data_IF_193467560254
#
_entry.id   IF_193467560254
#
_cell.length_a   1.000
_cell.length_b   1.000
_cell.length_c   1.000
_cell.angle_alpha   90.00
_cell.angle_beta   90.00
_cell.angle_gamma   90.00
#
_symmetry.space_group_name_H-M   'P 1'
#
loop_
_entity.id
_entity.type
_entity.pdbx_description
1 polymer ?
#
# COMPACT_ATOMS: atom_id res chain seq x y z
N UNK A 1 -20.24 13.93 -12.39
CA UNK A 1 -18.72 14.06 -11.95
C UNK A 1 -17.91 14.96 -13.18
N UNK A 2 -17.61 16.12 -13.02
CA UNK A 2 -16.93 17.05 -13.47
C UNK A 2 -15.67 16.58 -14.57
N UNK A 3 -15.24 17.39 -15.49
CA UNK A 3 -14.12 16.95 -16.43
C UNK A 3 -12.46 17.14 -15.32
N UNK A 4 -12.60 17.73 -14.64
CA UNK A 4 -11.10 17.72 -13.97
C UNK A 4 -11.02 16.51 -12.66
N UNK A 5 -12.28 16.31 -12.25
CA UNK A 5 -12.49 14.90 -11.48
C UNK A 5 -12.31 13.35 -12.10
N UNK A 6 -12.57 13.49 -13.67
CA UNK A 6 -12.27 12.43 -14.38
C UNK A 6 -11.05 12.26 -14.76
N UNK A 7 -10.40 13.37 -14.94
CA UNK A 7 -8.87 13.99 -15.31
C UNK A 7 -7.30 13.33 -14.57
N UNK A 8 -7.95 13.45 -13.41
CA UNK A 8 -7.42 13.12 -12.28
C UNK A 8 -7.66 11.27 -11.58
N UNK A 9 -9.16 11.06 -11.87
CA UNK A 9 -8.94 9.17 -11.90
C UNK A 9 -8.27 9.02 -13.01
N UNK A 10 -8.35 9.65 -14.31
CA UNK A 10 -7.87 8.48 -15.21
C UNK A 10 -5.72 9.08 -15.24
N UNK A 11 -5.61 9.85 -14.65
CA UNK A 11 -4.21 10.18 -14.46
C UNK A 11 -4.16 8.79 -13.05
N UNK A 12 -4.46 8.48 -12.05
CA UNK A 12 -4.28 7.46 -11.40
C UNK A 12 -4.42 6.60 -11.47
N UNK A 13 -4.71 6.04 -12.07
CA UNK A 13 -5.13 4.20 -12.69
C UNK A 13 -4.48 3.85 -13.59
N UNK A 14 -3.63 4.99 -14.33
CA UNK A 14 -2.63 4.30 -15.81
C UNK A 14 -1.41 4.56 -15.21
N UNK A 15 -0.51 3.21 -14.96
CA UNK A 15 0.52 3.67 -14.60
C UNK A 15 1.77 2.74 -15.55
N UNK A 16 2.78 3.49 -16.15
CA UNK A 16 4.18 3.16 -16.63
C UNK A 16 5.08 2.49 -16.32
N UNK A 17 5.85 1.36 -15.90
CA UNK A 17 6.73 1.58 -14.75
C UNK A 17 7.98 0.94 -15.94
N UNK A 18 9.02 2.00 -15.63
CA UNK A 18 10.33 2.08 -16.71
C UNK A 18 10.86 0.74 -16.13
N UNK A 19 10.74 -0.22 -17.21
CA UNK A 19 11.65 -1.86 -16.63
C UNK A 19 12.71 -1.69 -18.01
N UNK A 20 13.90 -1.98 -17.65
CA UNK A 20 14.64 -1.77 -18.80
C UNK A 20 15.37 -3.39 -19.07
N UNK A 21 14.45 -4.21 -18.93
CA UNK A 21 14.01 -5.20 -19.76
C UNK A 21 13.04 -5.71 -20.53
N UNK A 22 13.09 -6.46 -21.46
CA UNK A 22 11.67 -7.13 -22.08
C UNK A 22 11.47 -8.17 -21.18
N UNK A 23 9.90 -8.44 -21.41
CA UNK A 23 9.19 -9.86 -20.58
C UNK A 23 10.09 -11.34 -21.16
N UNK A 24 11.01 -11.45 -21.98
CA UNK A 24 11.54 -12.52 -22.47
C UNK A 24 12.82 -12.14 -21.73
N UNK A 25 13.45 -11.52 -21.87
CA UNK A 25 14.63 -10.90 -20.99
C UNK A 25 15.09 -11.19 -19.34
N UNK A 26 13.60 -10.92 -19.24
CA UNK A 26 13.60 -10.57 -17.53
C UNK A 26 13.02 -12.55 -17.12
N UNK A 27 12.73 -13.06 -17.82
CA UNK A 27 12.24 -14.59 -17.51
C UNK A 27 13.53 -15.24 -17.54
N UNK A 28 14.42 -15.28 -18.50
CA UNK A 28 15.37 -15.43 -18.77
C UNK A 28 16.77 -15.49 -17.53
N UNK A 29 16.76 -14.06 -17.71
CA UNK A 29 18.06 -13.81 -16.36
C UNK A 29 17.47 -13.63 -15.22
N UNK A 30 16.22 -13.14 -14.50
CA UNK A 30 15.54 -12.98 -13.15
C UNK A 30 14.52 -13.65 -12.98
N UNK A 31 13.56 -13.92 -13.46
CA UNK A 31 12.15 -15.10 -13.09
C UNK A 31 12.97 -15.93 -12.38
N UNK A 32 12.14 -16.56 -11.12
CA UNK A 32 12.76 -17.82 -10.30
C UNK A 32 13.95 -17.57 -9.93
N UNK A 33 15.25 -16.94 -10.16
CA UNK A 33 16.81 -17.07 -10.13
C UNK A 33 17.35 -16.33 -9.33
N UNK A 34 17.03 -14.59 -9.26
CA UNK A 34 17.51 -13.38 -8.49
C UNK A 34 16.74 -12.66 -8.59
N UNK A 35 16.70 -11.95 -7.49
CA UNK A 35 15.96 -10.59 -7.41
C UNK A 35 15.87 -9.83 -8.41
N UNK A 36 15.53 -8.73 -8.90
CA UNK A 36 15.62 -7.84 -9.66
C UNK A 36 15.12 -6.25 -8.94
N UNK A 37 15.75 -5.29 -9.25
CA UNK A 37 15.97 -3.71 -8.37
C UNK A 37 15.30 -3.06 -9.60
N UNK A 38 14.03 -2.10 -9.79
CA UNK A 38 14.19 -1.22 -10.98
C UNK A 38 14.17 0.17 -10.23
N UNK A 39 15.37 0.47 -10.18
CA UNK A 39 15.96 1.69 -9.70
C UNK A 39 15.07 2.94 -10.86
N UNK A 40 14.58 3.88 -10.30
CA UNK A 40 13.51 4.82 -10.88
C UNK A 40 12.77 4.06 -11.55
N UNK A 41 11.86 3.24 -11.72
CA UNK A 41 10.80 2.68 -12.35
C UNK A 41 9.83 3.57 -12.21
N UNK A 42 9.40 3.81 -11.50
CA UNK A 42 8.65 5.57 -11.04
C UNK A 42 9.02 6.77 -10.61
N UNK A 43 8.36 7.73 -11.69
CA UNK A 43 9.07 8.77 -11.60
C UNK A 43 7.67 9.98 -11.33
N UNK A 44 6.84 9.20 -10.21
CA UNK A 44 5.61 9.82 -9.93
C UNK A 44 5.83 9.96 -8.40
N UNK A 45 5.97 11.07 -7.88
CA UNK A 45 6.19 11.54 -6.62
C UNK A 45 4.30 11.72 -5.41
N UNK A 46 3.90 12.38 -6.67
CA UNK A 46 2.65 12.81 -6.06
C UNK A 46 1.36 11.14 -6.44
N UNK A 47 1.80 10.19 -6.94
CA UNK A 47 0.41 9.11 -6.56
C UNK A 47 0.22 8.46 -5.51
N UNK A 48 1.35 8.12 -4.42
CA UNK A 48 1.15 7.75 -3.10
C UNK A 48 1.70 8.88 -2.01
N UNK A 49 1.01 9.72 -2.18
CA UNK A 49 0.76 11.24 -1.05
C UNK A 49 0.56 10.59 0.08
N UNK A 50 1.35 11.07 1.27
CA UNK A 50 0.12 10.58 2.50
C UNK A 50 -1.15 11.10 2.64
N UNK A 51 -1.73 11.84 2.01
CA UNK A 51 -3.07 12.02 1.72
C UNK A 51 -3.98 10.88 1.57
N UNK A 52 -3.46 10.71 0.32
CA UNK A 52 -4.17 9.33 -0.60
C UNK A 52 -3.70 8.00 0.65
N UNK A 53 -2.64 7.86 1.34
CA UNK A 53 -2.44 6.90 1.99
C UNK A 53 -3.49 6.93 3.39
N UNK A 54 -3.76 7.79 3.83
CA UNK A 54 -4.70 7.92 4.86
C UNK A 54 -6.08 8.01 4.42
N UNK A 55 -6.10 8.15 3.13
CA UNK A 55 -7.96 7.85 2.77
C UNK A 55 -8.15 6.58 2.42
N UNK A 56 -6.78 5.74 1.94
CA UNK A 56 -6.62 4.20 1.87
C UNK A 56 -6.75 3.30 2.87
N UNK A 57 -5.95 3.63 3.77
CA UNK A 57 -5.86 2.93 5.27
C UNK A 57 -6.97 2.71 6.03
N UNK A 58 -8.07 3.44 6.31
CA UNK A 58 -9.50 2.82 6.90
C UNK A 58 -10.08 2.19 6.13
N UNK A 59 -9.82 2.16 4.87
CA UNK A 59 -10.77 0.99 4.10
C UNK A 59 -10.55 -0.63 4.10
N UNK A 60 -8.88 -0.58 4.68
CA UNK A 60 -8.65 -2.06 4.53
C UNK A 60 -9.27 -2.58 5.73
N UNK A 61 -9.40 -4.00 6.04
CA UNK A 61 -9.77 -4.92 6.81
C UNK A 61 -9.01 -4.97 8.02
N UNK A 62 -9.52 -4.12 9.21
CA UNK A 62 -8.84 -3.54 10.16
C UNK A 62 -8.74 -5.29 11.41
N UNK A 63 -10.24 -5.84 11.26
CA UNK A 63 -10.15 -7.23 11.89
C UNK A 63 -9.29 -7.73 11.91
N UNK A 64 -8.81 -8.40 10.29
CA UNK A 64 -8.02 -9.20 10.16
C UNK A 64 -6.27 -9.52 10.67
N UNK A 65 -5.86 -10.50 11.47
CA UNK A 65 -4.19 -10.08 11.72
C UNK A 65 -3.25 -9.93 10.87
N UNK A 66 -3.52 -10.58 9.95
CA UNK A 66 -3.00 -10.96 8.60
C UNK A 66 -3.17 -9.73 7.69
N UNK A 67 -4.08 -8.62 7.67
CA UNK A 67 -4.14 -7.09 7.14
C UNK A 67 -3.35 -6.33 7.39
N UNK A 68 -3.06 -5.86 8.82
CA UNK A 68 -2.90 -4.45 9.27
C UNK A 68 -1.93 -5.12 10.21
N UNK A 69 -0.96 -4.66 10.14
CA UNK A 69 0.21 -5.18 11.33
C UNK A 69 1.07 -3.27 11.46
N UNK A 70 1.28 -3.44 12.76
CA UNK A 70 2.08 -2.28 13.40
C UNK A 70 3.48 -2.82 14.30
N UNK A 71 4.89 -2.57 13.65
CA UNK A 71 5.60 -2.85 13.81
C UNK A 71 6.37 -2.00 14.43
N UNK A 72 6.99 -2.08 15.76
CA UNK A 72 7.81 -0.93 16.28
C UNK A 72 8.95 -1.97 16.85
N UNK A 73 9.96 -1.11 17.07
CA UNK A 73 11.45 -1.68 17.67
C UNK A 73 11.52 -2.78 17.41
N UNK A 74 11.11 -3.65 16.50
CA UNK A 74 11.53 -5.27 15.32
C UNK A 74 10.42 -5.69 16.05
N UNK A 75 9.11 -5.23 17.00
CA UNK A 75 8.36 -6.38 17.46
C UNK A 75 7.18 -6.02 16.72
N UNK A 76 5.88 -6.81 16.34
CA UNK A 76 4.79 -6.67 16.19
C UNK A 76 3.49 -6.23 17.02
N UNK A 77 3.23 -5.24 17.13
CA UNK A 77 2.62 -4.46 18.36
C UNK A 77 1.15 -4.94 18.40
N UNK A 78 0.87 -5.24 19.53
CA UNK A 78 -0.86 -5.81 19.57
C UNK A 78 -1.56 -5.01 19.23
N UNK A 79 -2.90 -5.02 18.87
CA UNK A 79 -3.84 -4.39 17.70
C UNK A 79 -4.51 -3.12 18.76
N UNK A 80 -4.65 -3.20 20.18
CA UNK A 80 -5.41 -2.58 21.25
C UNK A 80 -4.33 -1.19 21.62
N UNK A 81 -3.55 -1.02 20.78
CA UNK A 81 -2.23 0.20 20.71
C UNK A 81 -2.62 1.06 19.99
N UNK A 82 -3.12 1.17 18.82
CA UNK A 82 -3.52 1.71 17.55
C UNK A 82 -4.82 1.49 16.64
N UNK A 83 -5.75 0.11 17.47
CA UNK A 83 -7.04 0.48 17.05
C UNK A 83 -8.04 0.12 18.17
N UNK A 84 -8.78 1.18 17.93
CA UNK A 84 -10.17 1.22 18.96
C UNK A 84 -11.56 0.63 18.51
N UNK A 85 -11.83 -0.45 19.81
CA UNK A 85 -13.18 -1.39 19.38
C UNK A 85 -14.50 -0.49 19.66
N UNK A 86 -15.35 -0.05 18.64
CA UNK A 86 -17.10 0.69 19.13
C UNK A 86 -18.17 -0.41 18.60
N UNK A 87 -18.97 0.24 19.44
CA UNK A 87 -20.29 -1.07 18.73
C UNK A 87 -21.22 -0.05 17.82
N UNK A 88 -21.41 -0.73 16.69
CA UNK A 88 -22.14 -0.19 15.72
C UNK A 88 -23.58 -1.05 15.21
N UNK A 89 -24.46 -0.84 16.06
CA UNK A 89 -26.18 -1.30 15.82
C UNK A 89 -25.73 -2.71 15.87
N UNK A 90 -24.96 -3.25 17.35
CA UNK A 90 -24.74 -4.56 17.87
C UNK A 90 -23.65 -5.34 17.38
N UNK A 91 -23.28 -4.56 16.22
CA UNK A 91 -21.60 -5.38 15.64
C UNK A 91 -20.42 -4.82 15.98
N UNK A 92 -19.88 -5.38 16.67
CA UNK A 92 -18.42 -4.88 17.40
C UNK A 92 -17.51 -4.57 15.70
N UNK A 93 -16.98 -3.62 15.94
CA UNK A 93 -16.02 -2.45 14.61
C UNK A 93 -14.89 -2.20 15.02
N UNK A 94 -14.58 -1.88 14.42
CA UNK A 94 -12.75 -1.41 14.75
C UNK A 94 -12.28 -0.32 13.83
N UNK A 95 -11.48 1.00 14.61
CA UNK A 95 -10.97 1.94 13.48
C UNK A 95 -9.71 2.48 14.18
N UNK A 96 -8.84 3.11 13.89
CA UNK A 96 -7.48 3.76 13.98
C UNK A 96 -7.66 4.39 15.05
N UNK A 97 -7.01 4.29 16.47
CA UNK A 97 -6.66 5.34 17.24
C UNK A 97 -5.74 6.06 16.39
N UNK A 98 -5.90 7.02 15.71
CA UNK A 98 -5.27 7.84 14.90
C UNK A 98 -3.59 8.23 15.66
N UNK A 99 -4.13 9.16 17.45
CA UNK A 99 -3.31 9.66 17.66
C UNK A 99 -2.04 8.40 18.27
N UNK A 100 -2.77 7.49 18.54
CA UNK A 100 -1.66 6.74 18.91
C UNK A 100 -1.00 5.55 17.77
N UNK A 101 -1.63 5.60 16.77
CA UNK A 101 -1.07 4.96 15.31
C UNK A 101 -0.27 6.24 14.78
N UNK A 102 -0.45 7.52 14.60
CA UNK A 102 0.86 8.64 14.12
C UNK A 102 1.85 8.90 14.99
N UNK A 103 1.40 8.55 16.18
CA UNK A 103 2.60 8.63 17.61
C UNK A 103 3.47 7.74 17.46
N UNK A 104 3.41 6.50 17.28
CA UNK A 104 4.32 5.30 16.38
C UNK A 104 5.26 5.22 15.43
N UNK A 105 3.98 6.07 14.60
CA UNK A 105 4.57 6.36 13.26
C UNK A 105 6.07 7.02 13.31
N UNK A 106 5.54 8.13 13.58
CA UNK A 106 6.58 9.28 13.89
C UNK A 106 7.76 8.56 15.10
N UNK A 107 7.42 7.85 15.83
CA UNK A 107 8.99 7.53 16.70
C UNK A 107 9.66 5.96 15.20
N UNK A 108 8.96 5.59 14.49
CA UNK A 108 10.17 4.91 13.44
C UNK A 108 9.12 3.92 13.36
N UNK A 109 8.12 3.33 13.64
CA UNK A 109 6.75 2.11 13.24
C UNK A 109 6.46 2.36 12.13
N UNK A 110 6.32 0.72 11.67
CA UNK A 110 6.28 0.41 10.23
C UNK A 110 4.58 0.30 10.68
N UNK A 111 4.07 0.60 9.65
CA UNK A 111 2.43 0.25 9.44
C UNK A 111 2.47 -0.70 8.07
N UNK A 112 1.90 -2.15 8.16
CA UNK A 112 2.05 -3.10 7.32
C UNK A 112 0.35 -3.21 6.63
N UNK A 113 -0.34 -3.11 5.77
CA UNK A 113 -1.20 -3.08 4.87
C UNK A 113 -1.69 -4.02 4.51
N UNK A 114 -1.97 -4.83 4.54
CA UNK A 114 -2.31 -6.23 3.57
C UNK A 114 -3.51 -6.44 2.87
N UNK A 115 -4.20 -6.83 1.94
CA UNK A 115 -5.41 -7.17 1.45
C UNK A 115 -6.08 -5.66 1.15
N UNK A 116 -5.33 -4.53 0.86
CA UNK A 116 -5.59 -3.61 -0.07
C UNK A 116 -6.61 -3.85 -1.31
N UNK A 117 -7.89 -4.27 -1.86
CA UNK A 117 -8.20 -4.87 -3.15
C UNK A 117 -9.56 -3.79 -3.11
N UNK A 118 -9.33 -3.72 -4.56
CA UNK A 118 -10.66 -2.85 -5.64
C UNK A 118 -9.95 -1.65 -5.35
N UNK A 119 -8.60 -1.36 -5.19
CA UNK A 119 -8.38 0.57 -5.01
C UNK A 119 -7.26 0.62 -6.56
N UNK A 120 -8.46 1.19 -7.50
CA UNK A 120 -7.52 1.59 -8.75
C UNK A 120 -6.13 2.28 -8.74
N UNK A 121 -6.28 3.06 -7.83
CA UNK A 121 -4.82 4.49 -7.42
C UNK A 121 -3.47 3.15 -7.09
N UNK A 122 -4.11 1.88 -6.12
CA UNK A 122 -2.99 0.45 -5.92
C UNK A 122 -3.38 -0.74 -7.26
N UNK A 123 -4.23 -0.93 -7.39
CA UNK A 123 -4.19 -1.90 -8.56
C UNK A 123 -3.58 -1.87 -10.00
N UNK A 124 -3.07 -0.48 -9.93
CA UNK A 124 -2.75 -0.38 -11.64
C UNK A 124 -0.94 -0.54 -11.00
N UNK A 125 -0.53 -0.42 -10.21
CA UNK A 125 0.85 -1.50 -9.74
C UNK A 125 0.65 -3.16 -10.17
N UNK A 126 -0.25 -3.16 -9.79
CA UNK A 126 -0.11 -5.38 -9.95
C UNK A 126 -0.51 -5.25 -11.47
N UNK A 127 -1.01 -4.42 -11.79
CA UNK A 127 -1.72 -4.27 -13.68
C UNK A 127 -0.62 -4.94 -14.39
N UNK A 128 0.10 -3.88 -14.51
CA UNK A 128 1.39 -3.11 -14.87
C UNK A 128 2.52 -4.52 -14.94
N UNK A 129 3.05 -4.85 -13.35
CA UNK A 129 3.28 -5.53 -13.23
C UNK A 129 2.93 -7.30 -14.30
N UNK A 130 1.94 -7.62 -13.79
CA UNK A 130 1.10 -8.83 -14.16
C UNK A 130 1.70 -8.75 -15.70
N UNK A 131 1.24 -7.44 -16.15
CA UNK A 131 0.90 -7.42 -18.17
C UNK A 131 2.55 -7.95 -18.69
N UNK A 132 3.57 -7.16 -17.38
CA UNK A 132 4.52 -7.26 -17.69
C UNK A 132 5.34 -8.69 -17.77
N UNK A 133 5.07 -9.52 -16.40
CA UNK A 133 5.52 -11.01 -15.96
C UNK A 133 5.17 -11.96 -17.11
N UNK A 134 3.65 -11.74 -17.06
CA UNK A 134 2.57 -12.57 -17.68
C UNK A 134 2.09 -13.55 -16.07
N UNK A 135 2.54 -12.85 -15.01
CA UNK A 135 1.79 -13.93 -13.58
C UNK A 135 0.88 -13.56 -13.07
N UNK A 136 -0.07 -13.95 -11.97
CA UNK A 136 -0.59 -13.50 -11.27
C UNK A 136 0.32 -12.47 -10.38
N UNK A 137 -0.05 -11.26 -9.60
CA UNK A 137 0.72 -10.56 -8.91
C UNK A 137 -0.27 -10.37 -7.38
N UNK A 138 0.48 -10.43 -6.49
CA UNK A 138 -0.28 -10.04 -4.81
C UNK A 138 0.50 -8.73 -4.78
N UNK A 139 0.26 -7.77 -4.27
CA UNK A 139 0.74 -6.12 -3.37
C UNK A 139 0.88 -6.70 -1.93
N UNK A 140 1.96 -5.79 -1.53
CA UNK A 140 2.00 -5.82 0.26
C UNK A 140 2.33 -4.09 0.16
N UNK A 141 1.50 -3.31 0.80
CA UNK A 141 1.91 -2.06 1.20
C UNK A 141 2.43 -1.90 2.65
N UNK A 142 3.91 -1.18 2.47
CA UNK A 142 4.55 -0.76 3.85
C UNK A 142 4.80 0.24 3.68
N UNK A 143 4.36 1.06 4.90
CA UNK A 143 4.15 2.91 5.32
C UNK A 143 5.49 2.63 6.76
N UNK A 144 6.24 3.18 6.17
CA UNK A 144 7.19 3.80 7.37
C UNK A 144 7.20 4.88 7.78
N UNK A 145 6.69 5.53 9.06
CA UNK A 145 6.52 7.25 9.52
C UNK A 145 8.11 7.44 9.49
N UNK A 146 8.19 8.56 8.33
CA UNK A 146 9.19 9.30 8.32
C UNK A 146 9.36 10.59 9.24
N UNK A 147 9.97 10.96 9.38
CA UNK A 147 9.62 12.48 10.26
C UNK A 147 9.40 13.63 9.16
N UNK A 148 7.97 13.72 9.14
CA UNK A 148 8.13 14.85 8.17
C UNK A 148 8.07 16.32 9.46
N UNK A 149 9.42 16.65 9.68
CA UNK A 149 9.62 17.86 10.44
C UNK A 149 9.09 19.21 9.29
#
# INVERSE_FOLDING_TARGET
MNQDQIMVMEQTTNIKINIPYTSEEFKKIFFEKKPFVIKGGINDSNRLSWKHINELLPRCNLVSEDAIKLMYKGKKLSKEHYLDAYNDLGTQRFKFNEQNLYGFMREGATLVANGIVNEPSVDCFSQEIARFSGCEIFLLYKCKGVNVG
#
